data_IF_027266906604
#
_entry.id   IF_027266906604
#
_cell.length_a   1.000
_cell.length_b   1.000
_cell.length_c   1.000
_cell.angle_alpha   90.00
_cell.angle_beta   90.00
_cell.angle_gamma   90.00
#
_symmetry.space_group_name_H-M   'P 1'
#
loop_
_entity.id
_entity.type
_entity.pdbx_description
1 polymer ?
#
# COMPACT_ATOMS: atom_id res chain seq x y z
N UNK A 1 4.87 -0.81 6.18
CA UNK A 1 6.21 -0.09 5.17
C UNK A 1 7.36 -0.10 6.07
N UNK A 2 7.15 -0.35 7.25
CA UNK A 2 8.43 -0.17 8.36
C UNK A 2 9.70 -1.75 8.09
N UNK A 3 9.09 -2.67 7.79
CA UNK A 3 10.04 -3.76 7.23
C UNK A 3 10.84 -3.67 6.03
N UNK A 4 10.52 -2.25 4.78
CA UNK A 4 10.77 -1.99 3.26
C UNK A 4 11.41 -0.77 3.43
N UNK A 5 11.32 0.20 3.92
CA UNK A 5 11.51 1.68 4.29
C UNK A 5 11.51 2.26 5.59
N UNK A 6 12.57 1.95 6.56
CA UNK A 6 11.94 2.01 8.26
C UNK A 6 12.11 3.24 8.54
N UNK A 7 11.11 4.61 9.04
CA UNK A 7 10.91 5.33 9.73
C UNK A 7 10.83 6.50 8.69
N UNK A 8 10.70 6.20 7.13
CA UNK A 8 10.72 6.83 5.87
C UNK A 8 8.99 7.03 5.67
N UNK A 9 8.88 8.39 5.41
CA UNK A 9 7.69 8.47 4.62
C UNK A 9 7.56 7.84 2.99
N UNK A 10 6.35 7.45 2.66
CA UNK A 10 6.76 6.50 1.19
C UNK A 10 4.97 7.65 0.76
N UNK A 11 5.40 7.89 -0.62
CA UNK A 11 4.15 8.32 -0.81
C UNK A 11 4.01 7.62 -2.24
N UNK A 12 2.44 6.74 -2.53
CA UNK A 12 1.91 5.86 -3.61
C UNK A 12 1.06 6.74 -4.74
N UNK A 13 1.74 6.83 -5.94
CA UNK A 13 0.93 7.47 -6.66
C UNK A 13 0.26 6.31 -7.86
N UNK A 14 -0.64 6.47 -7.89
CA UNK A 14 -1.59 5.04 -8.88
C UNK A 14 -3.11 5.88 -9.35
N UNK A 15 -3.30 4.98 -10.31
CA UNK A 15 -4.72 5.35 -11.28
C UNK A 15 -5.84 4.31 -10.41
N UNK A 16 -6.81 5.33 -9.99
CA UNK A 16 -7.84 4.10 -10.10
C UNK A 16 -8.13 3.21 -10.94
N UNK A 17 -8.69 1.80 -10.13
CA UNK A 17 -8.66 0.63 -11.18
C UNK A 17 -10.16 0.96 -11.85
N UNK A 18 -11.05 1.38 -11.14
CA UNK A 18 -12.17 1.60 -12.43
C UNK A 18 -12.23 2.58 -12.86
N UNK A 19 -12.19 3.76 -12.58
CA UNK A 19 -12.28 5.23 -13.48
C UNK A 19 -10.72 5.74 -14.19
N UNK A 20 -9.75 5.64 -13.69
CA UNK A 20 -8.49 6.13 -14.09
C UNK A 20 -8.18 7.07 -13.13
N UNK A 21 -9.02 7.75 -12.65
CA UNK A 21 -8.43 9.21 -11.79
C UNK A 21 -7.23 8.91 -10.88
N UNK A 22 -6.81 9.94 -10.46
CA UNK A 22 -5.16 9.81 -9.97
C UNK A 22 -6.03 9.28 -8.47
N UNK A 23 -5.09 8.60 -7.58
CA UNK A 23 -5.19 7.93 -6.36
C UNK A 23 -3.54 8.87 -5.32
N UNK A 24 -3.62 9.46 -4.59
CA UNK A 24 -1.94 9.52 -3.59
C UNK A 24 -2.53 8.34 -2.20
N UNK A 25 -1.72 7.89 -1.76
CA UNK A 25 -1.31 7.54 -0.74
C UNK A 25 -0.34 7.78 0.08
N UNK A 26 0.02 8.31 1.22
CA UNK A 26 1.01 9.08 1.84
C UNK A 26 1.28 7.97 3.20
N UNK A 27 2.44 7.19 3.59
CA UNK A 27 2.30 6.35 4.41
C UNK A 27 3.41 6.55 5.14
N UNK A 28 3.45 6.38 6.30
CA UNK A 28 5.43 6.36 7.33
C UNK A 28 5.03 4.53 8.57
N UNK A 29 5.75 3.97 7.83
CA UNK A 29 5.50 2.75 9.34
C UNK A 29 4.73 1.80 8.75
N UNK A 30 3.49 2.49 9.98
CA UNK A 30 2.61 1.26 9.91
C UNK A 30 0.97 2.58 9.82
N UNK A 31 1.44 3.49 9.98
CA UNK A 31 0.66 4.68 9.48
C UNK A 31 0.61 4.85 8.36
N UNK A 32 -1.00 5.32 7.93
CA UNK A 32 -1.71 6.14 6.36
C UNK A 32 -1.58 7.51 6.93
N UNK A 33 -1.36 8.53 6.19
CA UNK A 33 -0.40 10.05 7.20
C UNK A 33 -1.94 10.45 6.19
N UNK A 34 -1.98 9.69 4.64
CA UNK A 34 -2.81 10.81 3.86
C UNK A 34 -3.45 10.03 2.97
N UNK A 35 -4.87 9.98 2.45
CA UNK A 35 -5.50 9.48 1.36
C UNK A 35 -6.14 10.00 0.47
N UNK A 36 -6.12 10.34 -1.02
CA UNK A 36 -6.86 11.28 -1.66
C UNK A 36 -7.01 10.60 -3.05
N UNK A 37 -8.40 10.96 -3.22
CA UNK A 37 -9.56 10.48 -2.49
C UNK A 37 -9.64 9.93 -1.57
N UNK A 38 -10.82 10.64 -0.16
CA UNK A 38 -10.87 9.62 0.99
C UNK A 38 -11.48 8.57 0.98
N UNK A 39 -12.54 8.07 -0.23
CA UNK A 39 -13.07 7.05 -0.10
C UNK A 39 -12.50 6.09 -1.14
N UNK A 40 -11.10 6.22 -1.24
CA UNK A 40 -10.02 5.03 -1.65
C UNK A 40 -10.36 3.92 -0.93
N UNK A 41 -10.52 2.63 -1.71
CA UNK A 41 -10.88 1.44 -1.31
C UNK A 41 -9.17 0.86 -2.44
N UNK A 42 -8.88 -0.31 -1.16
CA UNK A 42 -7.58 -1.07 -1.75
C UNK A 42 -8.89 -2.72 -1.80
N UNK A 43 -8.47 -2.90 -3.17
CA UNK A 43 -8.64 -4.21 -3.54
C UNK A 43 -7.28 -5.58 -3.52
N UNK A 44 -7.64 -6.64 -3.30
CA UNK A 44 -7.02 -7.79 -2.65
C UNK A 44 -7.78 -8.90 -2.95
N UNK A 45 -6.97 -9.94 -4.20
CA UNK A 45 -7.42 -10.98 -4.30
C UNK A 45 -7.02 -12.25 -3.19
N UNK A 46 -7.84 -13.25 -3.12
CA UNK A 46 -7.27 -13.96 -2.19
C UNK A 46 -6.88 -14.97 -2.90
N UNK A 47 -5.54 -15.41 -2.76
CA UNK A 47 -4.39 -16.28 -3.48
C UNK A 47 -4.61 -17.53 -2.95
N UNK A 48 -5.40 -18.62 -3.42
CA UNK A 48 -5.70 -19.74 -2.98
C UNK A 48 -4.08 -20.41 -2.82
N UNK A 49 -3.39 -20.12 -3.43
CA UNK A 49 -1.57 -20.27 -2.73
C UNK A 49 -1.27 -19.69 -1.38
N UNK A 50 -0.78 -20.68 -0.71
CA UNK A 50 -0.47 -20.29 0.83
C UNK A 50 0.44 -19.24 0.82
N UNK A 51 0.02 -18.28 1.33
CA UNK A 51 1.14 -16.94 1.27
C UNK A 51 1.94 -17.53 2.24
N UNK A 52 3.63 -17.54 2.05
CA UNK A 52 4.28 -17.63 2.93
C UNK A 52 4.04 -16.80 4.37
N UNK A 53 4.06 -16.44 5.44
CA UNK A 53 4.17 -16.06 7.03
C UNK A 53 5.54 -14.82 6.71
N UNK A 54 6.36 -15.24 5.88
CA UNK A 54 7.78 -15.30 5.62
C UNK A 54 7.88 -13.67 4.85
N UNK A 55 7.37 -12.56 4.67
CA UNK A 55 7.25 -11.51 4.07
C UNK A 55 9.02 -11.54 4.25
N UNK A 56 9.90 -12.41 3.77
CA UNK A 56 11.29 -11.87 3.81
C UNK A 56 12.24 -10.47 3.23
N UNK A 57 11.97 -9.94 4.40
CA UNK A 57 12.65 -8.71 3.90
C UNK A 57 13.65 -9.08 3.64
N UNK A 58 14.24 -8.83 2.05
CA UNK A 58 15.72 -9.38 1.77
C UNK A 58 16.82 -8.23 2.78
N UNK A 59 17.36 -8.92 3.12
CA UNK A 59 18.62 -8.25 4.14
C UNK A 59 19.62 -8.44 2.91
#
# INVERSE_FOLDING_TARGET
MRWLFPGKEVRIDAPCLDCGEPIVVRMRDEEILEVDPPETVGHTVRSFVKRSDESAAFR
#
